data_IF_678513524965
#
_entry.id   IF_678513524965
#
_cell.length_a   1.000
_cell.length_b   1.000
_cell.length_c   1.000
_cell.angle_alpha   90.00
_cell.angle_beta   90.00
_cell.angle_gamma   90.00
#
_symmetry.space_group_name_H-M   'P 1'
#
loop_
_entity.id
_entity.type
_entity.pdbx_description
1 polymer ?
#
# COMPACT_ATOMS: atom_id res chain seq x y z
N UNK A 1 1.73 -2.92 23.82
CA UNK A 1 2.41 -3.24 23.28
C UNK A 1 3.99 -2.56 23.14
N UNK A 2 5.22 -3.12 23.00
CA UNK A 2 6.02 -2.77 23.35
C UNK A 2 7.32 -3.35 22.00
N UNK A 3 7.61 -2.21 21.12
CA UNK A 3 8.32 -2.20 19.91
C UNK A 3 9.91 -2.87 20.37
N UNK A 4 10.10 -3.53 20.09
CA UNK A 4 11.76 -3.99 20.39
C UNK A 4 12.25 -4.70 19.05
N UNK A 5 13.54 -4.56 19.10
CA UNK A 5 14.45 -4.60 18.08
C UNK A 5 14.27 -6.06 17.15
N UNK A 6 14.35 -7.04 18.07
CA UNK A 6 13.87 -8.40 17.41
C UNK A 6 11.94 -8.40 16.84
N UNK A 7 11.54 -7.48 17.05
CA UNK A 7 10.27 -7.35 16.59
C UNK A 7 9.85 -6.60 15.46
N UNK A 8 10.88 -5.85 15.05
CA UNK A 8 11.36 -4.69 14.10
C UNK A 8 12.27 -5.67 12.90
N UNK A 9 13.30 -6.86 13.43
CA UNK A 9 13.21 -7.93 12.08
C UNK A 9 12.55 -8.88 11.73
N UNK A 10 11.36 -8.83 12.65
CA UNK A 10 10.35 -10.15 12.23
C UNK A 10 9.73 -9.57 11.51
N UNK A 11 9.48 -8.22 11.11
CA UNK A 11 8.79 -8.13 9.71
C UNK A 11 9.33 -8.56 8.80
N UNK A 12 7.88 -8.85 7.76
CA UNK A 12 7.80 -9.60 6.80
C UNK A 12 6.82 -8.66 5.52
N UNK A 13 7.19 -8.67 4.04
CA UNK A 13 6.25 -8.35 3.15
C UNK A 13 4.80 -9.00 3.82
N UNK A 14 4.00 -8.07 3.77
CA UNK A 14 2.39 -8.57 4.19
C UNK A 14 2.15 -8.85 2.88
N UNK A 15 1.86 -7.74 1.95
CA UNK A 15 1.33 -7.85 0.13
C UNK A 15 2.45 -7.29 -0.83
N UNK A 16 1.88 -7.39 -1.95
CA UNK A 16 2.54 -6.88 -2.63
C UNK A 16 1.60 -6.56 -3.99
N UNK A 17 1.31 -5.42 -4.62
CA UNK A 17 0.50 -4.65 -5.69
C UNK A 17 1.45 -4.95 -6.98
N UNK A 18 0.70 -5.00 -7.84
CA UNK A 18 1.54 -4.93 -9.38
C UNK A 18 0.11 -4.42 -10.21
N UNK A 19 -0.76 -3.80 -10.03
CA UNK A 19 -1.53 -2.71 -10.70
C UNK A 19 -1.14 -2.21 -11.73
N UNK A 20 0.25 -1.15 -11.28
CA UNK A 20 0.29 -0.38 -12.27
C UNK A 20 1.07 -1.04 -13.26
N UNK A 21 1.55 -0.34 -14.20
CA UNK A 21 1.98 -1.21 -15.79
C UNK A 21 3.17 -0.27 -15.23
N UNK A 22 3.59 0.99 -14.96
CA UNK A 22 4.45 1.99 -14.79
C UNK A 22 5.23 2.25 -13.68
N UNK A 23 6.35 3.08 -13.34
CA UNK A 23 7.21 3.07 -12.33
C UNK A 23 6.01 4.18 -11.34
N UNK A 24 6.28 3.86 -10.19
CA UNK A 24 5.30 4.34 -8.59
C UNK A 24 5.82 5.70 -8.63
N UNK A 25 5.68 6.61 -8.88
CA UNK A 25 5.93 8.07 -8.55
C UNK A 25 6.17 8.14 -6.55
N UNK A 26 4.86 8.14 -6.23
CA UNK A 26 4.16 8.53 -4.91
C UNK A 26 3.31 7.53 -4.29
N UNK A 27 3.37 7.35 -3.28
CA UNK A 27 2.57 6.21 -2.29
C UNK A 27 2.37 7.04 -0.86
N UNK A 28 0.95 6.88 -0.43
CA UNK A 28 0.53 7.62 0.76
C UNK A 28 0.12 6.86 0.93
N UNK A 29 -0.49 7.19 2.46
CA UNK A 29 -1.45 6.59 3.46
C UNK A 29 -2.26 7.40 3.94
N UNK A 30 -3.95 6.86 4.16
CA UNK A 30 -4.97 7.75 5.39
C UNK A 30 -4.25 7.86 6.32
N UNK A 31 -4.56 8.70 7.13
CA UNK A 31 -4.04 9.46 8.37
C UNK A 31 -5.21 7.87 9.35
N UNK A 32 -6.31 7.13 9.01
CA UNK A 32 -6.99 6.27 9.91
C UNK A 32 -6.16 4.70 9.58
N UNK A 33 -5.63 4.97 8.12
CA UNK A 33 -4.31 3.13 7.92
C UNK A 33 -5.52 2.38 7.45
N UNK A 34 -6.65 2.61 6.90
CA UNK A 34 -7.99 2.30 6.48
C UNK A 34 -7.46 2.20 4.69
N UNK A 35 -6.98 3.37 4.20
CA UNK A 35 -6.52 3.09 2.58
C UNK A 35 -4.97 3.62 2.10
N UNK A 36 -4.58 3.02 1.51
CA UNK A 36 -3.57 3.41 0.65
C UNK A 36 -3.54 4.03 -0.60
N UNK A 37 -2.90 4.67 -1.03
CA UNK A 37 -3.12 5.82 -2.56
C UNK A 37 -1.99 5.40 -3.36
N UNK A 38 -1.44 4.77 -4.47
CA UNK A 38 -0.35 4.69 -5.22
C UNK A 38 -0.70 5.56 -6.64
N UNK A 39 0.22 6.79 -7.07
CA UNK A 39 0.12 7.30 -8.35
C UNK A 39 1.41 6.83 -8.93
N UNK A 40 0.88 6.30 -10.41
CA UNK A 40 2.20 5.97 -11.33
C UNK A 40 2.17 6.77 -12.43
N UNK A 41 2.92 6.72 -13.54
CA UNK A 41 3.52 7.76 -14.78
C UNK A 41 2.44 6.83 -15.43
N UNK A 42 1.85 5.50 -15.39
CA UNK A 42 1.17 5.51 -16.30
C UNK A 42 -0.50 6.29 -16.43
N UNK A 43 -0.48 7.51 -16.19
CA UNK A 43 -1.90 8.32 -15.75
C UNK A 43 -2.68 8.11 -15.03
N UNK A 44 -1.95 6.28 -14.26
CA UNK A 44 -3.69 6.05 -12.99
C UNK A 44 -3.11 6.07 -11.62
N UNK A 45 -3.90 6.77 -10.62
CA UNK A 45 -4.14 6.63 -9.80
C UNK A 45 -4.63 5.08 -8.82
N UNK A 46 -4.21 4.29 -8.11
CA UNK A 46 -4.63 2.91 -7.56
C UNK A 46 -4.84 3.19 -6.05
N UNK A 47 -6.66 3.05 -5.74
CA UNK A 47 -6.57 3.36 -4.30
C UNK A 47 -6.50 1.68 -3.97
N UNK A 48 -6.11 1.47 -2.63
CA UNK A 48 -5.98 0.46 -1.98
C UNK A 48 -6.75 0.39 -0.61
N UNK A 49 -7.22 -0.70 -0.59
CA UNK A 49 -8.19 -1.18 0.56
C UNK A 49 -7.46 -1.82 1.67
N UNK A 50 -7.09 -1.43 2.44
CA UNK A 50 -6.08 -2.20 3.68
C UNK A 50 -6.54 -2.78 4.55
N UNK A 51 -7.73 -2.54 4.86
CA UNK A 51 -8.18 -3.75 6.11
C UNK A 51 -8.98 -4.90 5.12
N UNK A 52 -9.75 -4.80 4.15
CA UNK A 52 -9.86 -5.75 3.43
C UNK A 52 -8.77 -6.37 2.51
N UNK A 53 -7.84 -5.72 2.01
CA UNK A 53 -6.83 -6.04 1.18
C UNK A 53 -7.66 -6.26 -0.15
N UNK A 54 -8.76 -5.91 -0.53
CA UNK A 54 -8.75 -5.71 -2.20
C UNK A 54 -8.41 -4.52 -2.45
N UNK A 55 -7.35 -4.72 -4.02
CA UNK A 55 -7.80 -3.61 -4.85
C UNK A 55 -9.01 -3.00 -5.28
N UNK A 56 -9.57 -2.15 -4.86
CA UNK A 56 -10.16 -1.09 -5.73
C UNK A 56 -9.84 -0.64 -6.61
N UNK A 57 -9.54 -1.65 -7.82
CA UNK A 57 -9.02 -0.73 -9.16
C UNK A 57 -10.50 -0.92 -9.97
N UNK A 58 -12.18 -0.46 -9.72
CA UNK A 58 -12.77 0.20 -10.13
C UNK A 58 -13.13 1.36 -10.42
N UNK A 59 -12.84 2.57 -10.54
CA UNK A 59 -13.41 3.59 -10.51
C UNK A 59 -12.86 4.41 -11.55
#
# INVERSE_FOLDING_TARGET
MRITDSVIRSFRVARTYKENSEKINCVDYSPNGESAISSSDDDCIVLYDIQEGNDCSDL
#
